data_IF_110098125407
#
_entry.id   IF_110098125407
#
_cell.length_a   1.000
_cell.length_b   1.000
_cell.length_c   1.000
_cell.angle_alpha   90.00
_cell.angle_beta   90.00
_cell.angle_gamma   90.00
#
_symmetry.space_group_name_H-M   'P 1'
#
loop_
_entity.id
_entity.type
_entity.pdbx_description
1 polymer ?
#
# COMPACT_ATOMS: atom_id res chain seq x y z
N UNK A 1 -84.11 -21.01 -24.27
CA UNK A 1 -83.26 -20.27 -24.37
C UNK A 1 -82.00 -20.95 -24.55
N UNK A 2 -80.67 -19.88 -25.52
CA UNK A 2 -79.57 -20.27 -25.38
C UNK A 2 -78.81 -20.17 -24.34
N UNK A 3 -77.50 -21.11 -24.24
CA UNK A 3 -76.95 -21.15 -23.16
C UNK A 3 -75.99 -19.69 -23.12
N UNK A 4 -75.79 -19.62 -21.60
CA UNK A 4 -74.83 -18.15 -21.54
C UNK A 4 -73.71 -18.16 -22.38
N UNK A 5 -72.96 -17.03 -22.96
CA UNK A 5 -71.59 -17.10 -23.77
C UNK A 5 -70.33 -17.59 -22.52
N UNK A 6 -69.35 -18.59 -22.99
CA UNK A 6 -69.00 -18.77 -21.95
C UNK A 6 -68.04 -17.50 -21.34
N UNK A 7 -67.44 -17.10 -20.34
CA UNK A 7 -66.39 -16.74 -20.05
C UNK A 7 -65.44 -15.77 -20.38
N UNK A 8 -64.62 -14.55 -20.62
CA UNK A 8 -63.43 -14.20 -21.02
C UNK A 8 -62.57 -15.39 -20.79
N UNK A 9 -61.54 -15.04 -21.40
CA UNK A 9 -60.10 -15.64 -20.76
C UNK A 9 -59.57 -14.81 -19.89
N UNK A 10 -58.73 -15.16 -19.08
CA UNK A 10 -57.86 -14.72 -18.04
C UNK A 10 -57.42 -13.73 -18.57
N UNK A 11 -56.51 -12.76 -18.09
CA UNK A 11 -55.41 -11.69 -18.64
C UNK A 11 -54.47 -12.67 -18.85
N UNK A 12 -53.74 -12.07 -19.68
CA UNK A 12 -52.16 -12.90 -19.77
C UNK A 12 -51.10 -12.71 -18.75
N UNK A 13 -50.24 -12.42 -17.71
CA UNK A 13 -49.53 -12.73 -16.79
C UNK A 13 -48.73 -11.62 -17.13
N UNK A 14 -48.63 -11.08 -15.86
CA UNK A 14 -47.71 -9.62 -16.32
C UNK A 14 -45.98 -10.22 -16.66
N UNK A 15 -45.34 -9.05 -17.81
CA UNK A 15 -44.03 -9.53 -18.29
C UNK A 15 -43.23 -9.71 -17.06
N UNK A 16 -42.07 -10.25 -16.78
CA UNK A 16 -40.83 -10.36 -15.90
C UNK A 16 -39.94 -9.46 -15.66
N UNK A 17 -40.22 -9.06 -13.88
CA UNK A 17 -39.70 -7.68 -14.20
C UNK A 17 -38.15 -7.98 -14.33
N UNK A 18 -37.57 -6.74 -14.69
CA UNK A 18 -36.46 -6.35 -15.58
C UNK A 18 -35.11 -6.78 -14.59
N UNK A 19 -34.33 -7.73 -14.71
CA UNK A 19 -33.40 -7.76 -13.82
C UNK A 19 -32.57 -6.77 -13.12
N UNK A 20 -32.16 -6.71 -11.92
CA UNK A 20 -31.75 -5.26 -10.89
C UNK A 20 -30.43 -4.97 -11.68
N UNK A 21 -30.55 -3.52 -11.69
CA UNK A 21 -28.84 -3.07 -12.08
C UNK A 21 -27.94 -3.52 -11.88
N UNK A 22 -26.78 -3.72 -12.22
CA UNK A 22 -25.28 -4.14 -11.97
C UNK A 22 -25.02 -3.65 -10.49
N UNK A 23 -24.01 -3.89 -9.83
CA UNK A 23 -23.58 -3.44 -8.32
C UNK A 23 -22.70 -2.18 -9.26
N UNK A 24 -22.62 -1.58 -8.61
CA UNK A 24 -21.97 0.13 -8.61
C UNK A 24 -20.56 -0.71 -8.93
N UNK A 25 -19.47 0.15 -10.02
CA UNK A 25 -18.40 -0.38 -10.02
C UNK A 25 -17.82 -0.05 -8.44
N UNK A 26 -16.45 -1.01 -8.42
CA UNK A 26 -15.53 -1.21 -7.00
C UNK A 26 -15.39 0.31 -6.73
N UNK A 27 -15.16 1.00 -5.86
CA UNK A 27 -13.63 2.30 -5.58
C UNK A 27 -12.83 1.96 -6.49
N UNK A 28 -12.03 2.90 -6.97
CA UNK A 28 -10.78 3.16 -7.61
C UNK A 28 -9.73 2.75 -6.97
N UNK A 29 -8.73 1.82 -6.97
CA UNK A 29 -7.22 1.56 -6.57
C UNK A 29 -6.56 2.44 -6.41
N UNK A 30 -6.06 3.16 -5.29
CA UNK A 30 -4.93 3.90 -4.67
C UNK A 30 -3.88 3.18 -4.74
N UNK A 31 -2.73 3.09 -5.18
CA UNK A 31 -1.54 2.22 -5.26
C UNK A 31 -0.08 3.96 -4.98
N UNK A 32 0.40 4.18 -4.38
CA UNK A 32 1.13 5.32 -4.29
C UNK A 32 2.61 4.93 -3.16
N UNK A 33 3.45 4.99 -4.15
CA UNK A 33 5.24 4.29 -4.20
C UNK A 33 5.71 5.63 -3.36
N UNK A 34 6.10 5.68 -1.99
CA UNK A 34 6.73 7.19 -2.11
C UNK A 34 8.16 6.64 -1.72
N UNK A 35 9.49 7.06 -2.24
CA UNK A 35 10.93 7.02 -1.58
C UNK A 35 11.39 8.11 -0.76
N UNK A 36 11.90 7.43 0.04
CA UNK A 36 12.63 8.32 1.30
C UNK A 36 14.39 7.89 1.24
N UNK A 37 14.94 8.89 1.22
CA UNK A 37 16.38 8.49 2.01
C UNK A 37 16.63 8.53 3.05
N UNK A 38 17.53 7.28 2.92
CA UNK A 38 17.53 6.25 4.31
C UNK A 38 18.50 7.24 5.06
N UNK A 39 19.47 8.24 4.53
CA UNK A 39 20.15 8.78 5.34
C UNK A 39 19.41 10.26 6.22
N UNK A 40 18.36 10.06 5.70
CA UNK A 40 16.98 11.11 6.49
C UNK A 40 16.58 10.32 6.95
N UNK A 41 16.25 9.58 7.64
CA UNK A 41 15.35 8.15 8.22
C UNK A 41 16.46 7.70 9.58
N UNK A 42 17.21 7.54 9.00
CA UNK A 42 18.78 6.61 10.08
C UNK A 42 19.86 7.27 9.87
N UNK A 43 20.57 7.19 11.12
CA UNK A 43 22.06 7.07 11.15
C UNK A 43 22.55 6.10 10.07
N UNK A 44 23.99 6.60 9.71
CA UNK A 44 25.23 5.41 9.06
C UNK A 44 24.86 3.94 9.96
N UNK A 45 24.43 3.01 8.96
CA UNK A 45 24.54 1.67 10.02
C UNK A 45 23.37 1.27 11.17
N UNK A 46 22.60 2.36 11.48
CA UNK A 46 22.02 2.14 11.77
C UNK A 46 20.14 2.13 11.82
N UNK A 47 19.52 1.15 12.29
CA UNK A 47 18.15 1.20 12.24
C UNK A 47 16.95 2.17 13.46
N UNK A 48 17.67 2.47 13.68
CA UNK A 48 16.77 3.73 14.30
C UNK A 48 16.26 4.57 13.89
N UNK A 49 14.72 5.20 13.87
CA UNK A 49 14.40 6.24 13.57
C UNK A 49 14.89 7.69 13.86
N UNK A 50 15.29 8.58 12.75
CA UNK A 50 15.42 10.26 13.05
C UNK A 50 14.28 10.38 13.88
N UNK A 51 14.18 11.83 14.32
CA UNK A 51 12.64 12.32 14.73
C UNK A 51 12.33 13.04 13.40
N UNK A 52 13.24 13.25 12.40
CA UNK A 52 12.53 13.65 10.66
C UNK A 52 11.92 12.49 10.17
N UNK A 53 12.16 11.17 10.01
CA UNK A 53 11.77 10.26 9.81
C UNK A 53 10.30 10.16 10.51
N UNK A 54 10.05 9.96 11.47
CA UNK A 54 9.50 9.95 12.53
C UNK A 54 7.61 11.35 12.06
N UNK A 55 8.42 12.32 11.37
CA UNK A 55 7.65 13.00 10.86
C UNK A 55 7.14 13.09 9.69
N UNK A 56 7.88 12.37 8.55
CA UNK A 56 7.46 11.71 7.37
C UNK A 56 6.75 10.53 7.50
N UNK A 57 6.92 9.69 8.54
CA UNK A 57 5.85 8.41 8.55
C UNK A 57 4.51 8.88 8.83
N UNK A 58 4.42 10.20 10.05
CA UNK A 58 2.94 10.65 10.73
C UNK A 58 2.27 11.10 9.48
N UNK A 59 3.01 11.75 8.78
CA UNK A 59 2.56 12.20 7.43
C UNK A 59 1.94 11.08 6.29
N UNK A 60 2.80 10.27 6.62
CA UNK A 60 2.14 8.78 5.57
C UNK A 60 1.28 8.59 6.09
N UNK A 61 0.54 8.64 7.44
CA UNK A 61 -0.23 7.91 8.07
C UNK A 61 -1.23 8.50 8.13
N UNK A 62 -1.13 10.06 8.17
CA UNK A 62 -2.32 10.89 8.21
C UNK A 62 -3.20 11.06 6.68
N UNK A 63 -2.31 10.29 5.52
CA UNK A 63 -2.84 10.16 4.34
C UNK A 63 -3.72 9.32 3.65
N UNK A 64 -3.10 7.90 4.73
CA UNK A 64 -4.16 6.95 4.96
C UNK A 64 -5.16 6.60 5.71
N UNK A 65 -5.77 7.67 6.70
CA UNK A 65 -6.67 7.91 6.71
C UNK A 65 -8.08 8.34 5.99
N UNK A 66 -7.85 8.49 4.87
CA UNK A 66 -8.95 9.08 4.11
C UNK A 66 -9.13 7.97 2.74
N UNK A 67 -8.70 6.68 2.85
CA UNK A 67 -8.42 5.18 2.14
C UNK A 67 -8.64 4.32 3.12
N UNK A 68 -9.59 3.62 1.90
CA UNK A 68 -9.24 2.04 2.95
C UNK A 68 -8.04 0.93 2.82
N UNK A 69 -7.19 1.26 3.68
CA UNK A 69 -6.18 0.77 3.39
C UNK A 69 -5.60 -1.04 3.33
N UNK A 70 -5.36 -1.74 2.22
CA UNK A 70 -5.36 -2.91 2.18
C UNK A 70 -3.78 -3.28 2.53
N UNK A 71 -3.05 -2.87 2.16
CA UNK A 71 -1.62 -2.93 2.52
C UNK A 71 -0.51 -1.63 2.44
N UNK A 72 0.22 -1.67 3.27
CA UNK A 72 1.56 -1.18 3.05
C UNK A 72 2.85 -2.02 3.04
N UNK A 73 3.94 -1.58 1.91
CA UNK A 73 5.02 -2.49 1.62
C UNK A 73 6.44 -1.73 2.31
N UNK A 74 6.82 -2.03 2.39
CA UNK A 74 7.93 -0.86 3.25
C UNK A 74 9.30 -2.08 2.48
N UNK A 75 10.17 -1.57 1.81
CA UNK A 75 11.28 -1.86 1.34
C UNK A 75 12.64 -1.38 1.69
N UNK A 76 13.27 -1.40 2.14
CA UNK A 76 15.03 -0.82 2.41
C UNK A 76 15.46 -1.54 1.13
N UNK A 77 16.76 -0.41 0.91
CA UNK A 77 17.63 -0.82 0.17
C UNK A 77 19.11 0.14 0.79
N UNK A 78 19.82 -0.86 0.07
CA UNK A 78 21.30 -0.13 0.70
C UNK A 78 22.50 0.11 -0.79
N UNK A 79 23.35 0.76 -0.55
CA UNK A 79 24.37 1.37 -1.50
C UNK A 79 25.38 -0.51 -1.45
N UNK A 80 26.34 -0.41 -2.04
CA UNK A 80 27.23 -1.55 -2.28
C UNK A 80 28.24 -1.95 -1.07
N UNK A 81 28.60 -0.80 -0.10
CA UNK A 81 29.70 -0.20 0.88
C UNK A 81 29.39 -1.92 2.23
N UNK A 82 30.51 -2.73 2.23
CA UNK A 82 30.07 -3.13 2.82
C UNK A 82 29.48 -4.85 2.60
N UNK A 83 29.48 -5.65 3.77
CA UNK A 83 29.37 -7.28 3.02
C UNK A 83 27.91 -7.12 2.29
N UNK A 84 27.39 -8.01 1.58
CA UNK A 84 25.90 -8.55 1.26
C UNK A 84 25.47 -8.71 2.37
N UNK A 85 25.88 -9.69 3.36
CA UNK A 85 25.05 -10.16 4.31
C UNK A 85 24.56 -8.75 5.36
N UNK A 86 25.82 -8.44 5.62
CA UNK A 86 25.55 -7.02 6.57
C UNK A 86 24.35 -6.34 5.89
N UNK A 87 24.23 -5.52 4.41
CA UNK A 87 23.52 -4.93 4.22
C UNK A 87 22.25 -5.59 4.22
N UNK A 88 21.50 -6.97 4.04
CA UNK A 88 20.63 -7.48 3.91
C UNK A 88 19.95 -7.45 4.65
N UNK A 89 20.58 -7.40 6.36
CA UNK A 89 20.44 -7.63 7.47
C UNK A 89 20.46 -6.10 7.79
N UNK A 90 20.94 -4.96 7.64
CA UNK A 90 20.40 -3.67 7.67
C UNK A 90 19.59 -3.03 7.04
N UNK A 91 18.72 -3.85 5.56
CA UNK A 91 17.73 -2.94 5.32
C UNK A 91 16.63 -3.77 5.64
N UNK A 92 16.33 -4.91 6.20
CA UNK A 92 15.41 -5.86 6.51
C UNK A 92 15.31 -4.83 8.15
N UNK A 93 16.48 -4.89 8.59
CA UNK A 93 15.96 -3.71 10.35
C UNK A 93 15.15 -3.05 10.05
N UNK A 94 16.15 -1.80 9.29
CA UNK A 94 15.49 -0.43 8.72
C UNK A 94 13.92 -0.58 8.16
N UNK A 95 13.45 -1.27 7.49
CA UNK A 95 12.41 -1.75 7.12
C UNK A 95 11.35 -2.22 8.36
N UNK A 96 11.74 -2.95 9.38
CA UNK A 96 10.84 -3.33 10.37
C UNK A 96 10.70 -2.30 11.36
N UNK A 97 11.92 -1.43 11.38
CA UNK A 97 11.90 -0.16 11.90
C UNK A 97 10.92 0.42 11.89
N UNK A 98 10.57 0.97 10.17
CA UNK A 98 9.62 1.73 9.52
C UNK A 98 8.03 1.12 10.25
N UNK A 99 8.07 -0.02 10.19
CA UNK A 99 6.21 -1.36 10.39
C UNK A 99 6.31 -1.18 11.96
N UNK A 100 7.31 -1.06 12.47
CA UNK A 100 7.01 -0.99 13.88
C UNK A 100 6.29 0.41 14.59
N UNK A 101 6.79 1.35 13.94
CA UNK A 101 6.45 2.79 13.68
C UNK A 101 5.17 2.82 13.34
N UNK A 102 5.11 2.72 12.43
CA UNK A 102 3.59 2.39 11.71
C UNK A 102 2.43 1.48 12.89
N UNK A 103 2.96 0.90 12.75
CA UNK A 103 1.61 -0.18 13.87
C UNK A 103 1.68 0.51 15.44
N UNK A 104 2.44 1.34 15.58
CA UNK A 104 2.44 2.20 17.01
C UNK A 104 1.61 3.16 16.78
N UNK A 105 1.78 3.73 15.83
CA UNK A 105 0.36 4.93 15.30
C UNK A 105 -0.73 4.48 14.64
N UNK A 106 -1.61 2.99 14.85
CA UNK A 106 -2.55 2.45 15.02
C UNK A 106 -3.06 1.89 13.55
N UNK A 107 -2.07 1.76 12.72
CA UNK A 107 -2.08 0.54 11.77
C UNK A 107 -1.58 -0.37 11.91
N UNK A 108 -2.67 -1.36 11.27
CA UNK A 108 -2.64 -2.56 11.94
C UNK A 108 -1.75 -3.73 11.30
N UNK A 109 -0.91 -4.40 12.36
CA UNK A 109 0.25 -4.59 11.89
C UNK A 109 0.31 -6.44 10.72
N UNK A 110 -1.28 -6.60 10.84
CA UNK A 110 -1.02 -7.44 9.64
C UNK A 110 -0.85 -6.82 7.98
N UNK A 111 -1.15 -5.43 8.07
CA UNK A 111 -1.54 -4.89 7.07
C UNK A 111 0.12 -4.28 6.74
N UNK A 112 1.19 -4.34 6.97
CA UNK A 112 1.92 -3.98 6.91
C UNK A 112 3.51 -4.72 6.43
N UNK A 113 3.78 -5.02 5.10
CA UNK A 113 4.41 -6.21 4.57
C UNK A 113 5.99 -4.94 5.13
N UNK A 114 7.19 -6.05 5.07
CA UNK A 114 8.10 -5.31 5.16
C UNK A 114 9.53 -6.12 4.48
N UNK A 115 10.10 -6.02 3.79
CA UNK A 115 11.08 -6.61 2.98
C UNK A 115 12.29 -5.85 2.38
N UNK A 116 14.04 -6.15 2.73
CA UNK A 116 15.09 -6.22 2.80
C UNK A 116 15.95 -6.48 1.65
N UNK A 117 15.63 -5.83 0.44
CA UNK A 117 16.52 -6.04 -0.66
C UNK A 117 18.30 -5.95 -0.49
N UNK A 118 19.18 -5.37 0.43
CA UNK A 118 20.15 -4.88 0.07
C UNK A 118 20.77 -3.90 -0.67
N UNK A 119 21.89 -4.63 -1.70
CA UNK A 119 21.88 -4.02 -2.21
C UNK A 119 22.03 -4.43 -3.70
N UNK A 120 21.09 -5.18 -3.91
CA UNK A 120 20.81 -6.28 -5.41
C UNK A 120 19.68 -5.35 -6.15
N UNK A 121 19.43 -4.04 -5.73
CA UNK A 121 18.08 -3.23 -6.54
C UNK A 121 19.15 -2.04 -6.41
N UNK A 122 20.20 -1.46 -6.73
CA UNK A 122 20.58 -0.56 -7.25
C UNK A 122 19.67 0.16 -8.12
N UNK A 123 19.08 1.87 -7.70
CA UNK A 123 18.71 2.25 -9.00
C UNK A 123 19.61 3.84 -9.68
N UNK A 124 20.95 3.36 -8.91
CA UNK A 124 22.20 4.37 -9.55
C UNK A 124 23.30 4.25 -9.66
N UNK A 125 24.24 4.29 -9.97
CA UNK A 125 25.79 3.82 -9.59
C UNK A 125 26.42 3.77 -8.36
N UNK A 126 27.05 3.04 -7.86
CA UNK A 126 27.69 2.28 -6.55
C UNK A 126 28.79 2.74 -6.68
N UNK A 127 29.45 3.49 -7.87
CA UNK A 127 31.06 3.89 -7.70
C UNK A 127 31.13 5.40 -7.77
N UNK A 128 29.85 6.46 -7.43
CA UNK A 128 30.04 7.23 -6.52
C UNK A 128 29.17 8.17 -5.19
N UNK A 129 29.56 8.99 -4.87
CA UNK A 129 28.82 9.63 -3.41
C UNK A 129 27.48 9.52 -4.27
N UNK A 130 27.25 10.46 -5.35
CA UNK A 130 25.75 10.83 -5.44
C UNK A 130 24.87 9.08 -6.16
N UNK A 131 25.59 8.45 -6.55
CA UNK A 131 24.24 7.16 -7.10
C UNK A 131 24.58 6.61 -5.62
N UNK A 132 25.76 6.34 -4.58
CA UNK A 132 25.58 5.34 -2.98
C UNK A 132 24.60 5.86 -2.59
N UNK A 133 24.07 7.45 -2.45
CA UNK A 133 22.96 8.21 -1.57
C UNK A 133 21.43 7.68 -2.03
N UNK A 134 21.52 7.82 -3.63
CA UNK A 134 20.14 7.13 -4.12
C UNK A 134 19.82 5.85 -3.93
N UNK A 135 21.02 4.96 -3.86
CA UNK A 135 20.77 3.57 -3.33
C UNK A 135 20.03 3.92 -1.77
N UNK A 136 21.11 4.29 -0.99
CA UNK A 136 20.56 3.98 0.29
C UNK A 136 18.92 5.09 0.59
N UNK A 137 17.99 3.77 0.73
CA UNK A 137 16.71 4.46 0.21
C UNK A 137 15.55 3.19 1.15
N UNK A 138 14.32 3.92 1.76
CA UNK A 138 13.31 2.96 1.73
C UNK A 138 12.01 3.83 1.28
N UNK A 139 11.60 2.01 0.53
CA UNK A 139 11.07 2.79 -0.95
C UNK A 139 9.48 2.36 -0.06
N UNK A 140 8.00 2.46 -0.06
CA UNK A 140 7.07 2.63 1.04
C UNK A 140 6.03 2.87 -0.25
N UNK A 141 5.49 1.65 -0.22
CA UNK A 141 3.82 1.57 -1.05
C UNK A 141 2.53 1.40 -0.56
N UNK A 142 1.68 2.26 -0.53
CA UNK A 142 0.53 1.94 0.16
C UNK A 142 -0.83 1.65 -1.08
N UNK A 143 -1.06 0.72 -0.68
CA UNK A 143 -2.68 0.24 -1.63
C UNK A 143 -3.57 0.46 -0.91
N UNK A 144 -4.64 0.92 -1.15
CA UNK A 144 -6.10 0.55 -0.77
C UNK A 144 -6.95 1.14 -1.64
N UNK A 145 -8.50 1.42 -1.47
CA UNK A 145 -9.04 1.61 -2.12
C UNK A 145 -9.86 3.43 -1.34
N UNK A 146 -10.07 3.99 -2.51
CA UNK A 146 -10.93 5.57 -2.26
C UNK A 146 -11.54 5.01 -1.63
N UNK A 147 -11.98 5.81 -0.07
CA UNK A 147 -13.87 5.66 0.29
C UNK A 147 -14.16 6.68 -0.64
N UNK A 148 -15.79 6.36 -1.12
CA UNK A 148 -16.73 6.81 -1.73
C UNK A 148 -17.38 7.83 -0.38
N UNK A 149 -17.77 9.28 -1.45
CA UNK A 149 -18.78 9.70 -0.26
C UNK A 149 -20.16 9.99 -1.18
#
# INVERSE_FOLDING_TARGET
PPPPPPPPPPPPPPPPASPPPPPPPPPPPVAEKVTFAADAFFDTGKSALKPEARAKLDDLVSKTTGINLEVIIAVGHTDSDGSDAYNQKLSVARSEAVKSYLTGKGVEKNRVYTEGKGEKQPVADNKTKEGKSKNRRVEIEVVGTRTRR
#
